data_IF_371701329728
#
_entry.id   IF_371701329728
#
_cell.length_a   1.000
_cell.length_b   1.000
_cell.length_c   1.000
_cell.angle_alpha   90.00
_cell.angle_beta   90.00
_cell.angle_gamma   90.00
#
_symmetry.space_group_name_H-M   'P 1'
#
loop_
_entity.id
_entity.type
_entity.pdbx_description
1 polymer ?
#
# COMPACT_ATOMS: atom_id res chain seq x y z
N UNK A 1 8.00 -10.58 -9.48
CA UNK A 1 8.18 -12.28 -8.87
C UNK A 1 7.98 -11.95 -7.46
N UNK A 2 7.03 -12.28 -6.75
CA UNK A 2 6.95 -12.53 -5.02
C UNK A 2 7.86 -13.87 -4.27
N UNK A 3 8.99 -13.69 -3.33
CA UNK A 3 9.27 -14.49 -3.33
C UNK A 3 10.27 -14.38 -1.95
N UNK A 4 11.35 -15.16 -1.52
CA UNK A 4 13.06 -15.55 -0.84
C UNK A 4 13.68 -14.83 -1.55
N UNK A 5 14.61 -14.05 -1.07
CA UNK A 5 15.82 -13.06 -1.62
C UNK A 5 16.52 -14.23 -2.67
N UNK A 6 17.12 -15.89 -1.63
CA UNK A 6 17.57 -16.63 -3.21
C UNK A 6 16.15 -16.73 -4.53
N UNK A 7 15.41 -16.90 -4.32
CA UNK A 7 13.85 -16.98 -5.33
C UNK A 7 14.26 -15.86 -6.60
N UNK A 8 14.55 -14.64 -5.73
CA UNK A 8 14.81 -13.19 -6.65
C UNK A 8 15.92 -13.50 -7.40
N UNK A 9 17.21 -13.53 -6.78
CA UNK A 9 18.50 -14.08 -7.22
C UNK A 9 19.19 -14.65 -8.33
N UNK A 10 18.39 -16.13 -8.08
CA UNK A 10 18.22 -17.08 -8.95
C UNK A 10 17.67 -16.74 -10.31
N UNK A 11 16.59 -15.89 -10.31
CA UNK A 11 15.49 -15.29 -11.55
C UNK A 11 16.77 -14.48 -11.89
N UNK A 12 16.78 -13.81 -11.13
CA UNK A 12 17.92 -12.82 -11.93
C UNK A 12 19.28 -13.01 -12.46
N UNK A 13 19.61 -14.23 -12.18
CA UNK A 13 21.07 -14.69 -12.87
C UNK A 13 20.55 -15.82 -14.23
N UNK A 14 19.12 -16.62 -14.00
CA UNK A 14 18.85 -16.82 -14.92
C UNK A 14 18.65 -16.26 -16.14
N UNK A 15 17.47 -14.90 -16.01
CA UNK A 15 17.39 -13.74 -16.81
C UNK A 15 18.33 -13.14 -17.25
N UNK A 16 19.56 -12.64 -16.74
CA UNK A 16 20.45 -11.77 -17.33
C UNK A 16 21.03 -12.67 -17.91
N UNK A 17 21.51 -13.90 -18.82
CA UNK A 17 21.55 -13.99 -19.62
C UNK A 17 20.68 -14.04 -20.88
N UNK A 18 19.41 -13.10 -20.92
CA UNK A 18 18.66 -12.82 -22.00
C UNK A 18 18.91 -11.72 -22.17
N UNK A 19 19.88 -10.56 -21.23
CA UNK A 19 19.70 -9.17 -20.87
C UNK A 19 18.56 -8.49 -20.64
N UNK A 20 18.71 -8.03 -18.88
CA UNK A 20 17.85 -7.50 -19.12
C UNK A 20 17.83 -5.80 -19.12
N UNK A 21 16.50 -5.56 -19.71
CA UNK A 21 16.29 -4.10 -20.11
C UNK A 21 16.35 -2.94 -18.79
N UNK A 22 15.20 -3.41 -18.32
CA UNK A 22 14.51 -2.91 -17.25
C UNK A 22 14.74 -3.66 -15.98
N UNK A 23 14.27 -3.27 -14.64
CA UNK A 23 14.24 -3.92 -13.61
C UNK A 23 13.25 -2.80 -12.34
N UNK A 24 12.18 -2.79 -12.49
CA UNK A 24 11.31 -2.42 -11.09
C UNK A 24 11.40 -3.74 -9.85
N UNK A 25 11.90 -3.20 -8.67
CA UNK A 25 11.62 -4.07 -7.60
C UNK A 25 11.38 -3.42 -6.47
N UNK A 26 10.72 -3.54 -5.05
CA UNK A 26 10.37 -2.97 -4.00
C UNK A 26 11.06 -3.15 -2.31
N UNK A 27 11.06 -2.76 -1.86
CA UNK A 27 11.57 -3.37 -0.54
C UNK A 27 10.49 -4.51 -0.02
N UNK A 28 11.30 -5.14 1.26
CA UNK A 28 10.66 -5.94 1.88
C UNK A 28 9.34 -4.99 2.90
N UNK A 29 8.37 -6.36 2.75
CA UNK A 29 7.29 -5.68 4.12
C UNK A 29 7.48 -6.86 4.56
N UNK A 30 6.50 -6.85 5.93
CA UNK A 30 6.49 -7.57 6.82
C UNK A 30 5.29 -6.86 7.62
N UNK A 31 4.53 -7.84 8.05
CA UNK A 31 3.28 -8.06 9.21
C UNK A 31 3.80 -8.82 10.69
N UNK A 32 3.72 -8.14 11.46
CA UNK A 32 3.84 -9.02 12.83
C UNK A 32 2.88 -10.44 13.10
N UNK A 33 3.38 -11.49 13.07
CA UNK A 33 3.24 -12.91 13.50
C UNK A 33 2.35 -12.91 14.86
N UNK A 34 1.28 -12.99 15.42
CA UNK A 34 0.68 -12.93 16.08
C UNK A 34 1.05 -14.83 16.86
N UNK A 35 1.27 -14.98 18.33
CA UNK A 35 1.62 -16.12 18.87
C UNK A 35 0.10 -17.19 19.31
N UNK A 36 0.50 -18.30 19.02
CA UNK A 36 -0.55 -19.09 18.73
C UNK A 36 -0.93 -18.65 20.48
N UNK A 37 -2.17 -18.45 21.20
CA UNK A 37 -2.79 -18.53 22.69
C UNK A 37 -2.86 -16.70 22.85
N UNK A 38 -1.67 -15.52 22.11
CA UNK A 38 -1.67 -14.16 22.06
C UNK A 38 -3.14 -13.96 22.10
N UNK A 39 -3.72 -13.52 23.26
CA UNK A 39 -5.09 -12.88 22.98
C UNK A 39 -4.99 -10.92 22.45
N UNK A 40 -4.72 -10.73 21.39
CA UNK A 40 -4.35 -9.45 21.18
C UNK A 40 -5.38 -8.34 21.41
N UNK A 41 -4.58 -7.52 22.12
CA UNK A 41 -5.28 -6.93 22.96
C UNK A 41 -6.76 -5.36 22.62
N UNK A 42 -6.77 -5.28 21.38
CA UNK A 42 -7.53 -4.46 20.80
C UNK A 42 -8.72 -4.58 19.54
N UNK A 43 -8.88 -6.01 19.63
CA UNK A 43 -9.42 -6.52 18.53
C UNK A 43 -11.37 -6.22 18.86
N UNK A 44 -11.45 -5.11 18.37
CA UNK A 44 -12.98 -5.10 17.91
C UNK A 44 -13.63 -5.96 16.94
N UNK A 45 -14.10 -6.95 17.82
CA UNK A 45 -14.44 -7.62 16.64
C UNK A 45 -15.69 -7.53 16.06
N UNK A 46 -15.06 -7.54 14.31
CA UNK A 46 -16.44 -7.06 13.55
C UNK A 46 -17.60 -7.77 13.66
N UNK A 47 -18.98 -7.44 14.03
CA UNK A 47 -20.31 -7.98 13.43
C UNK A 47 -19.94 -9.02 12.80
N UNK A 48 -19.93 -9.08 11.15
CA UNK A 48 -19.81 -10.25 10.37
C UNK A 48 -18.77 -11.25 10.36
N UNK A 49 -17.71 -11.03 11.43
CA UNK A 49 -16.56 -12.37 11.65
C UNK A 49 -17.06 -12.87 13.11
N UNK A 50 -18.51 -12.21 13.93
CA UNK A 50 -18.85 -12.69 15.20
C UNK A 50 -20.35 -12.69 15.22
N UNK A 51 -21.05 -13.39 14.18
CA UNK A 51 -22.34 -12.78 14.04
C UNK A 51 -23.09 -13.46 15.68
N UNK A 52 -22.55 -14.28 16.71
CA UNK A 52 -23.66 -14.72 17.64
C UNK A 52 -23.17 -13.89 18.73
N UNK A 53 -22.41 -12.70 18.53
CA UNK A 53 -21.97 -11.97 19.33
C UNK A 53 -22.99 -10.66 19.28
N UNK A 54 -24.41 -11.08 18.39
CA UNK A 54 -25.21 -9.75 18.64
C UNK A 54 -26.19 -9.76 19.64
N UNK A 55 -25.75 -9.45 20.62
CA UNK A 55 -26.51 -9.59 22.28
C UNK A 55 -26.36 -8.07 23.11
N UNK A 56 -27.26 -7.21 22.37
CA UNK A 56 -27.37 -6.10 23.90
C UNK A 56 -26.47 -5.32 23.93
N UNK A 57 -25.86 -4.30 23.15
CA UNK A 57 -25.64 -2.43 23.58
C UNK A 57 -26.91 -2.55 24.35
N UNK A 58 -26.09 -1.92 25.85
CA UNK A 58 -27.02 -1.08 26.68
C UNK A 58 -27.26 0.32 25.86
N UNK A 59 -28.41 0.82 26.02
CA UNK A 59 -28.89 2.30 25.45
C UNK A 59 -28.23 3.06 26.33
N UNK A 60 -26.88 3.49 27.03
CA UNK A 60 -26.76 4.54 27.83
C UNK A 60 -24.91 4.94 27.62
N UNK A 61 -24.70 5.39 26.63
CA UNK A 61 -23.66 6.86 26.84
C UNK A 61 -23.87 7.73 25.51
N UNK A 62 -24.66 8.42 25.71
CA UNK A 62 -24.33 9.77 24.90
C UNK A 62 -23.46 10.50 25.03
N UNK A 63 -22.69 10.94 23.66
CA UNK A 63 -22.22 12.23 23.53
C UNK A 63 -21.06 12.71 24.67
N UNK A 64 -19.83 12.63 25.82
CA UNK A 64 -19.49 12.97 26.00
C UNK A 64 -18.23 14.14 25.54
N UNK A 65 -18.32 15.01 24.52
CA UNK A 65 -17.50 16.02 24.13
C UNK A 65 -16.73 16.30 25.67
N UNK A 66 -15.38 16.35 25.59
CA UNK A 66 -14.70 16.86 27.19
C UNK A 66 -13.53 17.78 26.65
N UNK A 67 -13.97 19.08 26.41
CA UNK A 67 -12.96 19.80 26.23
C UNK A 67 -11.94 19.71 27.56
N UNK A 68 -11.14 19.22 27.03
CA UNK A 68 -9.31 19.04 28.22
C UNK A 68 -8.32 19.89 28.13
N UNK A 69 -8.60 21.00 28.78
CA UNK A 69 -7.75 22.30 29.07
C UNK A 69 -5.93 21.84 29.73
N UNK A 70 -5.24 22.45 28.54
CA UNK A 70 -3.89 22.29 28.56
C UNK A 70 -3.33 22.67 30.39
N UNK A 71 -2.22 21.31 30.44
CA UNK A 71 -1.60 21.58 31.53
C UNK A 71 -0.37 20.31 31.02
N UNK A 72 1.17 21.57 31.00
CA UNK A 72 2.39 20.91 31.05
C UNK A 72 3.00 19.45 32.20
N UNK A 73 3.96 19.11 31.98
CA UNK A 73 5.27 18.98 31.33
C UNK A 73 5.92 17.95 31.49
N UNK A 74 6.76 17.10 31.00
CA UNK A 74 8.10 16.91 30.97
C UNK A 74 9.01 16.56 29.70
N UNK A 75 10.06 17.42 29.46
CA UNK A 75 11.90 16.68 29.22
C UNK A 75 12.30 16.87 27.47
N UNK A 76 12.47 17.64 27.16
CA UNK A 76 13.32 18.07 26.07
C UNK A 76 14.09 17.20 26.56
N UNK A 77 15.25 15.91 25.37
CA UNK A 77 16.19 15.29 25.39
C UNK A 77 16.94 15.46 23.81
N UNK A 78 17.36 16.74 23.27
CA UNK A 78 18.65 16.14 22.44
C UNK A 78 18.40 15.12 21.11
N UNK A 79 18.22 16.01 20.24
CA UNK A 79 19.09 16.18 19.17
C UNK A 79 18.97 14.91 17.70
N UNK A 80 18.25 15.50 16.93
CA UNK A 80 18.04 14.60 15.76
C UNK A 80 16.64 15.59 14.70
N UNK A 81 16.84 16.03 13.44
CA UNK A 81 16.11 16.30 12.92
C UNK A 81 15.38 15.13 12.37
N UNK A 82 14.16 14.31 13.55
CA UNK A 82 13.76 13.13 13.52
C UNK A 82 11.75 13.29 13.14
N UNK A 83 11.38 13.43 12.29
CA UNK A 83 10.09 13.70 12.27
C UNK A 83 9.19 13.22 13.20
N UNK A 84 8.39 13.80 14.11
CA UNK A 84 7.47 13.21 15.33
C UNK A 84 6.79 11.78 14.48
N UNK A 85 7.36 10.88 15.37
CA UNK A 85 6.39 9.66 14.87
C UNK A 85 5.53 9.46 16.29
N UNK A 86 4.41 9.44 15.75
CA UNK A 86 3.57 9.67 17.43
C UNK A 86 3.69 7.98 17.40
N UNK A 87 3.64 7.70 18.90
CA UNK A 87 3.76 6.47 19.52
C UNK A 87 1.77 5.50 19.41
N UNK A 88 2.70 4.52 19.01
CA UNK A 88 1.16 3.45 18.80
C UNK A 88 0.31 3.60 19.55
N UNK A 89 0.46 3.74 20.30
CA UNK A 89 -0.75 3.50 21.69
C UNK A 89 -1.96 4.60 21.72
N UNK A 90 -1.88 5.43 21.35
CA UNK A 90 -2.72 6.66 21.67
C UNK A 90 -3.53 7.45 20.16
N UNK A 91 -3.35 6.29 19.36
CA UNK A 91 -4.34 6.56 17.96
C UNK A 91 -5.47 6.23 18.06
N UNK A 92 -6.42 7.01 18.73
CA UNK A 92 -7.88 6.80 18.59
C UNK A 92 -7.96 6.71 17.06
N UNK A 93 -8.49 5.63 16.94
CA UNK A 93 -8.83 5.10 15.33
C UNK A 93 -9.90 5.56 14.83
N UNK A 94 -10.04 6.54 14.25
CA UNK A 94 -11.29 7.21 13.58
C UNK A 94 -11.01 6.09 12.29
N UNK A 95 -12.30 5.17 12.20
CA UNK A 95 -12.37 4.20 11.38
C UNK A 95 -12.29 4.68 9.99
N UNK A 96 -11.12 5.21 9.46
CA UNK A 96 -11.13 5.60 7.72
C UNK A 96 -9.69 5.57 7.31
N UNK A 97 -9.88 3.78 7.14
CA UNK A 97 -8.72 3.02 6.11
C UNK A 97 -9.44 3.23 4.99
N UNK A 98 -9.19 4.80 4.53
CA UNK A 98 -9.96 4.88 3.29
C UNK A 98 -9.28 4.23 1.94
N UNK A 99 -9.67 3.13 1.49
CA UNK A 99 -9.27 2.10 0.28
C UNK A 99 -8.97 3.19 -0.77
N UNK A 100 -9.09 4.35 -0.94
CA UNK A 100 -8.14 4.79 -1.82
C UNK A 100 -6.90 5.66 -1.69
N UNK A 101 -6.77 5.59 -0.38
CA UNK A 101 -5.57 6.14 0.19
C UNK A 101 -5.14 7.37 -0.27
N UNK A 102 -5.98 8.13 -0.16
CA UNK A 102 -5.63 10.06 -0.73
C UNK A 102 -5.07 10.05 -2.07
N UNK A 103 -5.19 8.69 -2.88
CA UNK A 103 -4.89 8.68 -4.69
C UNK A 103 -5.99 9.16 -4.90
N UNK A 104 -5.47 10.39 -6.11
CA UNK A 104 -6.73 11.13 -6.88
C UNK A 104 -6.66 10.41 -7.85
N UNK A 105 -7.68 10.30 -8.41
CA UNK A 105 -8.41 9.39 -9.73
C UNK A 105 -9.26 10.74 -10.11
N UNK A 106 -8.31 10.57 -11.49
CA UNK A 106 -8.99 12.16 -12.31
C UNK A 106 -9.51 13.40 -12.09
N UNK A 107 -9.11 14.17 -12.97
CA UNK A 107 -9.30 15.79 -13.01
C UNK A 107 -9.86 16.21 -11.74
N UNK A 108 -9.69 16.19 -10.33
CA UNK A 108 -9.92 17.27 -9.54
C UNK A 108 -10.20 18.83 -9.74
N UNK A 109 -11.34 19.56 -9.77
CA UNK A 109 -11.76 21.17 -10.21
C UNK A 109 -10.89 21.95 -10.42
N UNK A 110 -9.31 21.20 -9.57
CA UNK A 110 -8.71 22.00 -9.37
C UNK A 110 -7.07 21.87 -10.34
N UNK A 111 -7.92 21.31 -11.29
CA UNK A 111 -6.33 20.35 -12.36
C UNK A 111 -5.23 19.51 -11.82
N UNK A 112 -5.40 19.05 -10.54
CA UNK A 112 -4.23 18.07 -10.07
C UNK A 112 -4.41 16.80 -10.45
N UNK A 113 -3.64 16.32 -10.82
CA UNK A 113 -3.78 14.69 -11.09
C UNK A 113 -2.63 14.08 -10.75
N UNK A 114 -2.85 12.51 -10.33
CA UNK A 114 -2.01 11.90 -10.22
C UNK A 114 -0.80 11.31 -10.66
N UNK A 115 0.96 11.73 -10.78
CA UNK A 115 1.54 11.53 -11.32
C UNK A 115 2.34 10.57 -10.99
N UNK A 116 2.73 9.43 -11.89
CA UNK A 116 3.59 8.06 -12.01
C UNK A 116 5.11 9.02 -12.31
N UNK A 117 6.22 8.70 -11.44
CA UNK A 117 7.77 9.10 -11.91
C UNK A 117 8.24 7.82 -11.68
N UNK A 118 9.10 7.46 -12.43
CA UNK A 118 10.09 6.47 -12.49
C UNK A 118 11.66 7.09 -12.70
N UNK A 119 12.42 7.05 -11.84
CA UNK A 119 13.93 7.69 -11.48
C UNK A 119 15.01 6.81 -11.43
N UNK A 120 15.72 6.80 -12.09
CA UNK A 120 17.47 5.86 -12.09
C UNK A 120 18.23 6.45 -10.96
N UNK A 121 18.70 6.17 -10.00
CA UNK A 121 19.65 7.09 -9.26
C UNK A 121 20.37 6.23 -8.77
N UNK A 122 21.79 6.90 -8.22
CA UNK A 122 22.75 6.01 -7.70
C UNK A 122 22.63 5.42 -6.39
N UNK A 123 22.81 4.13 -5.83
CA UNK A 123 22.33 3.46 -4.51
C UNK A 123 23.42 3.84 -3.52
N UNK A 124 23.46 5.40 -3.10
CA UNK A 124 24.23 5.24 -2.12
C UNK A 124 23.64 5.91 -0.49
N UNK A 125 24.12 5.84 0.30
CA UNK A 125 23.15 6.36 1.27
C UNK A 125 23.42 8.04 1.32
N UNK A 126 22.08 8.41 1.93
CA UNK A 126 21.33 9.38 1.85
C UNK A 126 20.57 9.61 0.29
N UNK A 127 21.01 9.55 -0.84
CA UNK A 127 20.17 9.49 -2.38
C UNK A 127 18.48 9.32 -1.94
N UNK A 128 18.21 8.76 -1.06
CA UNK A 128 16.86 8.76 -0.89
C UNK A 128 16.23 9.79 0.16
N UNK A 129 16.86 10.22 1.19
CA UNK A 129 16.71 11.84 1.52
C UNK A 129 16.76 12.66 0.91
N UNK A 130 17.78 12.94 -0.37
CA UNK A 130 18.05 14.34 -1.09
C UNK A 130 16.00 13.79 -2.11
N UNK A 131 16.15 12.63 -2.65
CA UNK A 131 14.92 12.21 -3.63
C UNK A 131 13.79 13.21 -2.93
N UNK A 132 13.76 12.54 -2.20
CA UNK A 132 12.31 13.01 -0.93
C UNK A 132 12.21 14.34 -0.38
N UNK A 133 13.33 15.02 -0.18
CA UNK A 133 13.69 16.26 -0.20
C UNK A 133 13.47 17.45 -1.29
N UNK A 134 13.33 16.70 -1.95
CA UNK A 134 13.33 17.66 -3.43
C UNK A 134 11.97 17.88 -3.64
N UNK A 135 11.16 16.53 -3.86
CA UNK A 135 9.66 16.51 -3.48
C UNK A 135 8.77 17.54 -2.58
N UNK A 136 9.18 17.04 -1.19
CA UNK A 136 8.68 17.65 -0.39
C UNK A 136 8.93 19.61 -0.38
N UNK A 137 10.47 19.62 -0.76
CA UNK A 137 10.31 21.22 -0.81
C UNK A 137 9.69 22.17 -1.94
N UNK A 138 9.05 21.17 -2.93
CA UNK A 138 8.34 21.66 -3.72
C UNK A 138 6.54 21.93 -3.13
N UNK A 139 6.50 21.47 -1.72
CA UNK A 139 5.08 21.20 -1.18
C UNK A 139 4.44 20.16 -1.84
N UNK A 140 4.59 19.26 -2.40
CA UNK A 140 4.35 17.73 -3.14
C UNK A 140 3.82 16.84 -1.92
N UNK A 141 2.97 16.65 -1.69
CA UNK A 141 2.83 14.97 -0.97
C UNK A 141 3.05 13.44 -1.90
N UNK A 142 3.42 12.96 -1.21
CA UNK A 142 4.15 11.40 -1.72
C UNK A 142 2.50 10.12 -1.75
N UNK A 143 1.91 10.23 -2.24
CA UNK A 143 1.06 8.98 -2.38
C UNK A 143 1.63 7.43 -1.93
N UNK A 144 2.75 7.32 -3.09
CA UNK A 144 3.56 6.10 -2.72
C UNK A 144 4.84 6.17 -3.06
N UNK A 145 5.64 5.54 -2.95
CA UNK A 145 6.93 5.23 -2.55
C UNK A 145 7.64 3.77 -3.29
N UNK A 146 8.42 3.55 -3.95
CA UNK A 146 8.77 2.50 -3.91
C UNK A 146 10.21 2.05 -4.25
N UNK A 147 11.07 1.90 -3.78
CA UNK A 147 12.40 2.08 -4.00
C UNK A 147 12.88 0.61 -4.11
N UNK A 148 13.96 0.48 -5.14
CA UNK A 148 14.60 -1.09 -4.97
C UNK A 148 16.01 -0.48 -6.02
N UNK A 149 17.16 -1.90 -5.76
CA UNK A 149 18.18 -2.05 -7.20
C UNK A 149 17.37 -1.94 -8.55
N UNK A 150 17.91 -1.21 -9.33
CA UNK A 150 17.77 -1.26 -10.79
C UNK A 150 18.66 -3.02 -11.47
N UNK A 151 18.69 -2.87 -12.79
CA UNK A 151 19.15 -3.70 -13.66
C UNK A 151 20.82 -3.71 -13.22
N UNK A 152 21.37 -2.36 -13.19
CA UNK A 152 22.76 -2.35 -13.12
C UNK A 152 23.45 -2.27 -11.83
N UNK A 153 24.16 -3.16 -11.65
CA UNK A 153 25.16 -2.67 -9.68
C UNK A 153 24.66 -1.62 -9.62
N UNK A 154 24.78 -0.99 -8.31
CA UNK A 154 25.03 0.30 -8.31
C UNK A 154 23.71 1.22 -8.23
N UNK A 155 22.79 1.08 -8.75
CA UNK A 155 21.98 1.73 -9.08
C UNK A 155 20.56 1.42 -8.36
N UNK A 156 19.55 2.44 -8.44
CA UNK A 156 18.38 1.91 -7.49
C UNK A 156 17.45 2.77 -8.55
N UNK A 157 16.51 2.39 -8.74
CA UNK A 157 15.39 2.88 -9.06
C UNK A 157 13.87 3.20 -8.35
N UNK A 158 13.84 4.38 -8.40
CA UNK A 158 12.72 5.01 -7.26
C UNK A 158 11.72 5.00 -8.56
N UNK A 159 10.13 4.64 -7.82
CA UNK A 159 8.54 4.80 -8.49
C UNK A 159 8.01 5.72 -7.23
N UNK A 160 7.23 6.56 -7.44
CA UNK A 160 6.83 7.54 -6.61
C UNK A 160 5.22 8.24 -7.58
N UNK A 161 4.44 8.20 -6.72
CA UNK A 161 3.55 8.74 -6.97
C UNK A 161 2.80 9.83 -6.39
N UNK A 162 2.86 11.00 -7.15
CA UNK A 162 2.74 12.29 -6.44
C UNK A 162 1.91 13.23 -7.64
N UNK A 163 0.70 14.01 -6.52
CA UNK A 163 -0.63 14.79 -7.19
C UNK A 163 0.05 16.08 -7.46
N UNK A 164 0.09 16.66 -8.75
CA UNK A 164 0.44 17.65 -9.28
C UNK A 164 -0.30 18.21 -10.71
N UNK A 165 -0.02 19.44 -11.34
CA UNK A 165 -0.17 19.95 -12.63
C UNK A 165 0.76 19.31 -13.32
N UNK A 166 0.28 18.87 -14.79
CA UNK A 166 1.25 18.99 -16.47
C UNK A 166 2.36 19.84 -15.97
N UNK A 167 2.37 21.53 -15.87
CA UNK A 167 3.52 22.23 -15.90
C UNK A 167 4.36 21.83 -14.86
N UNK A 168 4.41 21.59 -13.63
CA UNK A 168 4.93 21.51 -12.75
C UNK A 168 5.35 20.41 -12.35
N UNK A 169 4.85 19.52 -12.91
CA UNK A 169 5.63 17.71 -12.81
C UNK A 169 6.66 17.93 -14.46
N UNK A 170 6.48 18.12 -15.52
CA UNK A 170 7.46 17.98 -16.19
C UNK A 170 8.64 18.65 -16.38
N UNK A 171 8.90 19.03 -15.29
CA UNK A 171 10.53 19.59 -14.86
C UNK A 171 11.23 18.68 -13.62
N UNK A 172 10.38 17.53 -13.30
CA UNK A 172 10.85 16.08 -12.43
C UNK A 172 10.85 15.12 -13.51
N UNK A 173 12.22 14.25 -13.30
CA UNK A 173 12.45 13.18 -14.22
C UNK A 173 11.53 12.40 -14.45
N UNK A 174 11.62 11.75 -15.83
CA UNK A 174 10.85 10.65 -16.30
C UNK A 174 9.23 10.73 -15.72
N UNK A 175 8.28 11.07 -16.45
CA UNK A 175 7.07 10.91 -16.27
C UNK A 175 6.51 9.49 -16.91
N UNK A 176 5.87 8.62 -16.50
CA UNK A 176 5.20 7.69 -17.12
C UNK A 176 3.87 7.55 -17.02
N UNK A 177 3.11 8.64 -16.81
CA UNK A 177 1.32 9.04 -16.47
C UNK A 177 1.08 8.99 -18.22
N UNK A 178 2.18 9.59 -19.37
CA UNK A 178 1.03 9.79 -20.71
C UNK A 178 2.12 8.44 -21.06
N UNK A 179 2.58 7.72 -20.94
CA UNK A 179 3.60 6.09 -21.27
C UNK A 179 2.37 4.96 -20.84
N UNK A 180 2.06 4.50 -22.20
CA UNK A 180 1.43 3.02 -21.32
C UNK A 180 2.29 1.82 -20.39
N UNK A 181 2.35 2.14 -19.43
CA UNK A 181 3.12 1.32 -17.97
C UNK A 181 2.49 0.02 -17.27
N UNK A 182 2.95 -0.62 -17.37
CA UNK A 182 2.84 -1.88 -16.31
C UNK A 182 2.99 -1.33 -14.88
N UNK A 183 1.90 -1.54 -13.99
CA UNK A 183 2.23 -1.27 -12.67
C UNK A 183 1.60 -2.23 -11.67
N UNK A 184 2.09 -2.57 -10.82
CA UNK A 184 1.96 -3.17 -10.25
C UNK A 184 2.06 -3.11 -8.07
N UNK A 185 1.61 -3.43 -7.11
CA UNK A 185 1.88 -3.69 -6.27
C UNK A 185 1.51 -4.68 -5.35
N UNK A 186 2.59 -4.98 -4.09
CA UNK A 186 1.84 -5.88 -3.01
C UNK A 186 1.60 -5.19 -1.39
N UNK A 187 0.56 -6.22 -1.38
CA UNK A 187 -0.10 -5.82 -0.26
C UNK A 187 -0.34 -6.84 0.90
N UNK A 188 0.25 -6.55 2.32
CA UNK A 188 -0.35 -7.93 3.02
C UNK A 188 -1.53 -7.08 4.02
N UNK A 189 -2.10 -8.05 3.83
CA UNK A 189 -3.90 -7.89 4.86
C UNK A 189 -3.83 -8.89 5.99
N UNK A 190 -4.14 -8.53 7.21
CA UNK A 190 -4.32 -9.10 8.15
C UNK A 190 -5.85 -9.13 8.75
N UNK A 191 -7.02 -10.67 8.80
CA UNK A 191 -8.01 -9.75 9.66
C UNK A 191 -8.27 -10.32 10.30
N UNK A 192 -9.61 -9.97 11.00
CA UNK A 192 -10.21 -10.64 12.12
C UNK A 192 -10.63 -11.87 11.60
N UNK A 193 -10.82 -13.10 12.09
CA UNK A 193 -11.88 -13.95 11.46
C UNK A 193 -12.18 -15.07 12.53
N UNK A 194 -13.38 -15.33 12.81
CA UNK A 194 -13.85 -16.23 13.55
C UNK A 194 -13.95 -17.78 12.84
N UNK A 195 -14.36 -19.12 13.27
CA UNK A 195 -14.55 -20.47 12.68
C UNK A 195 -15.61 -20.12 11.74
N UNK A 196 -16.38 -19.57 12.01
CA UNK A 196 -17.35 -19.17 10.91
C UNK A 196 -17.34 -18.75 9.20
N UNK A 197 -16.88 -17.53 9.67
CA UNK A 197 -16.37 -16.45 8.41
C UNK A 197 -14.96 -16.98 7.94
N UNK A 198 -14.18 -17.70 8.32
CA UNK A 198 -13.04 -18.20 8.00
C UNK A 198 -13.11 -18.94 6.49
N UNK A 199 -14.10 -19.50 6.13
CA UNK A 199 -14.29 -20.08 4.77
C UNK A 199 -14.50 -18.68 3.96
N UNK A 200 -15.26 -17.65 4.00
CA UNK A 200 -15.88 -16.83 3.24
C UNK A 200 -14.92 -15.89 2.96
N UNK A 201 -13.89 -15.89 3.72
CA UNK A 201 -12.56 -15.14 3.62
C UNK A 201 -11.60 -15.19 2.44
N UNK A 202 -11.32 -16.92 2.75
CA UNK A 202 -10.41 -17.73 2.03
C UNK A 202 -10.97 -18.13 0.38
N UNK A 203 -12.49 -18.05 0.58
CA UNK A 203 -13.33 -17.80 -1.00
C UNK A 203 -13.10 -16.45 -1.34
N UNK A 204 -13.14 -15.42 -0.41
CA UNK A 204 -12.57 -14.21 -1.27
C UNK A 204 -11.61 -14.04 -1.56
N UNK A 205 -10.67 -14.55 -0.50
CA UNK A 205 -9.37 -14.38 -1.54
C UNK A 205 -8.90 -15.39 -2.63
N UNK A 206 -9.57 -16.53 -2.40
CA UNK A 206 -8.94 -17.20 -3.81
C UNK A 206 -9.46 -16.30 -5.11
N UNK A 207 -10.90 -15.65 -5.32
CA UNK A 207 -11.34 -14.98 -5.99
C UNK A 207 -10.22 -14.02 -6.45
N UNK A 208 -9.70 -13.26 -5.60
CA UNK A 208 -8.75 -12.29 -5.69
C UNK A 208 -7.29 -12.95 -6.16
N UNK A 209 -7.36 -14.19 -6.09
CA UNK A 209 -5.90 -14.63 -6.09
C UNK A 209 -4.69 -13.92 -5.31
N UNK A 210 -5.49 -13.67 -4.31
CA UNK A 210 -4.46 -13.49 -2.70
C UNK A 210 -3.83 -15.15 -2.12
N UNK A 211 -2.82 -14.89 -2.16
CA UNK A 211 -2.24 -16.25 -1.25
C UNK A 211 -2.65 -16.00 0.44
N UNK A 212 -2.93 -16.85 1.31
CA UNK A 212 -2.89 -16.79 2.38
C UNK A 212 -1.50 -17.12 2.70
N UNK A 213 -0.94 -16.19 3.66
CA UNK A 213 0.73 -16.83 4.20
C UNK A 213 0.80 -17.38 5.29
N UNK A 214 -0.57 -16.40 6.36
CA UNK A 214 -0.36 -16.95 7.60
C UNK A 214 -1.91 -17.01 8.27
N UNK A 215 -2.24 -18.37 9.29
CA UNK A 215 -3.55 -18.43 8.83
C UNK A 215 -3.23 -18.99 10.83
N UNK A 216 -3.71 -18.10 11.92
CA UNK A 216 -4.12 -18.49 13.37
C UNK A 216 -5.69 -18.51 13.19
N UNK A 217 -5.83 -18.60 14.87
CA UNK A 217 -7.16 -19.57 15.45
C UNK A 217 -8.18 -17.99 15.50
N UNK A 218 -7.73 -16.71 15.30
CA UNK A 218 -8.55 -15.31 15.20
C UNK A 218 -8.07 -15.01 14.00
N UNK A 219 -6.89 -14.93 13.20
CA UNK A 219 -6.53 -14.02 12.32
C UNK A 219 -6.12 -14.82 11.36
N UNK A 220 -6.01 -14.33 9.88
CA UNK A 220 -5.86 -14.78 8.79
C UNK A 220 -5.12 -13.68 8.37
N UNK A 221 -3.86 -14.28 7.52
CA UNK A 221 -3.17 -12.89 6.79
C UNK A 221 -3.11 -13.58 5.71
N UNK A 222 -3.09 -12.22 4.29
CA UNK A 222 -3.38 -12.72 3.29
C UNK A 222 -2.36 -11.93 2.45
N UNK A 223 -1.47 -12.17 1.21
CA UNK A 223 -0.38 -11.51 0.51
C UNK A 223 -1.52 -11.45 -0.61
N UNK A 224 -1.63 -10.28 -1.30
CA UNK A 224 -2.06 -9.60 -2.87
C UNK A 224 -1.27 -8.89 -3.44
N UNK A 225 -1.23 -9.09 -5.00
CA UNK A 225 -0.44 -8.81 -5.83
C UNK A 225 -0.89 -8.30 -6.71
N UNK A 226 -1.30 -7.20 -7.50
CA UNK A 226 -1.87 -6.45 -8.02
C UNK A 226 -2.25 -4.94 -8.81
N UNK A 227 -3.09 -4.25 -9.51
CA UNK A 227 -3.15 -3.17 -9.52
C UNK A 227 -3.77 -2.38 -8.51
N UNK A 228 -3.81 -0.70 -8.24
CA UNK A 228 -4.82 0.23 -7.01
C UNK A 228 -5.54 -0.64 -7.32
N UNK A 229 -6.45 -0.70 -8.31
CA UNK A 229 -8.22 -1.34 -7.94
C UNK A 229 -8.36 -1.80 -6.91
N UNK A 230 -7.80 -2.86 -7.33
CA UNK A 230 -8.01 -4.78 -7.15
C UNK A 230 -7.18 -4.67 -5.56
N UNK A 231 -6.70 -4.17 -5.43
CA UNK A 231 -6.26 -3.31 -4.11
C UNK A 231 -7.41 -2.82 -2.87
N UNK A 232 -8.21 -1.95 -3.62
CA UNK A 232 -8.87 -1.18 -3.15
C UNK A 232 -10.25 -2.06 -2.98
N UNK A 233 -10.78 -2.92 -4.03
CA UNK A 233 -11.78 -4.18 -4.18
C UNK A 233 -11.58 -5.25 -3.10
N UNK A 234 -10.67 -5.62 -2.74
CA UNK A 234 -10.06 -6.83 -1.91
C UNK A 234 -10.41 -6.44 -0.02
N UNK A 235 -10.14 -4.65 -0.25
CA UNK A 235 -9.79 -4.14 1.24
C UNK A 235 -11.17 -4.07 1.75
N UNK A 236 -11.88 -3.58 0.38
CA UNK A 236 -13.38 -2.86 0.39
C UNK A 236 -14.57 -4.02 1.25
N UNK A 237 -14.18 -5.40 0.48
CA UNK A 237 -14.65 -6.91 0.51
C UNK A 237 -14.55 -7.35 2.15
N UNK A 238 -13.76 -7.13 2.56
CA UNK A 238 -12.86 -7.59 3.86
C UNK A 238 -12.82 -6.69 5.15
N UNK A 239 -13.47 -5.43 4.69
CA UNK A 239 -13.80 -4.53 5.37
C UNK A 239 -15.02 -4.79 6.62
N UNK A 240 -15.71 -5.47 6.47
CA UNK A 240 -16.92 -6.05 7.34
C UNK A 240 -16.74 -6.88 8.31
N UNK A 241 -15.16 -7.77 8.05
CA UNK A 241 -14.43 -9.37 8.58
C UNK A 241 -13.96 -7.90 9.60
N UNK A 242 -13.42 -6.76 9.91
CA UNK A 242 -12.58 -6.13 10.57
C UNK A 242 -11.01 -6.91 9.69
N UNK A 243 -10.80 -5.38 9.28
CA UNK A 243 -9.15 -5.25 9.19
C UNK A 243 -8.40 -4.91 10.22
N UNK A 244 -7.08 -5.57 10.75
CA UNK A 244 -6.59 -5.19 11.27
C UNK A 244 -5.38 -4.36 11.50
N UNK A 245 -4.81 -4.95 10.28
CA UNK A 245 -3.28 -4.50 10.09
C UNK A 245 -3.45 -4.78 8.30
N UNK A 246 -2.53 -3.54 7.58
CA UNK A 246 -2.36 -3.48 6.17
C UNK A 246 -1.10 -3.12 6.13
N UNK A 247 0.12 -3.66 5.03
CA UNK A 247 1.00 -2.90 4.67
C UNK A 247 1.01 -3.06 3.52
N UNK A 248 1.74 -1.80 2.64
CA UNK A 248 1.76 -2.08 1.07
C UNK A 248 2.66 -1.63 0.67
N UNK A 249 3.86 -2.21 -0.13
CA UNK A 249 4.85 -1.97 -0.82
C UNK A 249 5.32 -0.66 -1.44
N UNK A 250 4.01 0.27 -2.12
CA UNK A 250 4.48 0.74 -2.85
C UNK A 250 4.12 0.75 -4.49
N UNK A 251 3.52 1.75 -4.83
CA UNK A 251 3.45 1.26 -6.91
C UNK A 251 5.03 0.89 -7.34
N UNK A 252 5.38 0.09 -8.00
CA UNK A 252 5.95 -0.38 -8.59
C UNK A 252 5.43 -0.46 -10.40
N UNK A 253 6.49 0.42 -11.51
CA UNK A 253 5.93 0.85 -12.42
C UNK A 253 7.33 0.80 -13.72
N UNK A 254 7.05 0.21 -14.62
CA UNK A 254 7.94 -0.01 -16.02
C UNK A 254 6.61 0.40 -17.40
N UNK A 255 7.69 0.91 -18.24
CA UNK A 255 7.12 1.48 -19.37
C UNK A 255 6.88 -0.01 -20.31
N UNK A 256 5.69 -0.01 -21.08
CA UNK A 256 5.43 -0.67 -22.11
C UNK A 256 5.72 -0.59 -23.24
N UNK A 257 6.80 -1.80 -23.73
CA UNK A 257 7.72 -1.17 -25.26
C UNK A 257 5.87 -1.85 -26.28
N UNK A 258 5.07 -2.41 -25.46
CA UNK A 258 4.35 -2.61 -26.80
C UNK A 258 3.51 -1.40 -27.01
N UNK A 259 3.06 -0.21 -26.19
CA UNK A 259 2.44 0.82 -26.72
C UNK A 259 1.09 0.50 -26.33
N UNK A 260 0.93 -0.27 -25.69
CA UNK A 260 -0.52 -0.80 -25.13
C UNK A 260 -1.10 -0.56 -23.86
N UNK A 261 -1.86 0.15 -23.21
CA UNK A 261 -1.64 0.48 -22.13
C UNK A 261 -2.95 -0.41 -21.44
N UNK A 262 -3.27 -1.04 -20.65
CA UNK A 262 -4.56 -2.04 -19.99
C UNK A 262 -5.81 -1.37 -19.74
N UNK A 263 -5.45 -0.20 -19.31
CA UNK A 263 -6.73 0.60 -18.95
C UNK A 263 -7.48 1.75 -20.09
N UNK A 264 -6.99 2.02 -20.97
CA UNK A 264 -6.98 2.41 -21.90
C UNK A 264 -8.26 1.77 -23.30
N UNK A 265 -6.95 -0.32 -22.63
CA UNK A 265 -8.23 -1.70 -23.01
C UNK A 265 -9.31 -1.65 -22.35
N UNK A 266 -9.62 -1.41 -21.22
CA UNK A 266 -10.95 -1.83 -20.88
C UNK A 266 -12.12 -1.05 -20.86
N UNK A 267 -11.68 0.55 -21.98
CA UNK A 267 -12.98 0.93 -22.06
C UNK A 267 -13.87 0.79 -23.34
N UNK A 268 -12.98 -0.26 -24.31
CA UNK A 268 -13.05 -1.01 -25.33
C UNK A 268 -14.31 -1.87 -24.72
N UNK A 269 -15.41 -1.85 -25.03
CA UNK A 269 -16.73 -3.22 -25.57
C UNK A 269 -16.02 -3.84 -26.77
N UNK A 270 -15.53 -4.94 -26.52
CA UNK A 270 -15.09 -5.91 -27.67
C UNK A 270 -16.23 -6.23 -28.93
N UNK A 271 -16.40 -5.82 -29.93
CA UNK A 271 -17.11 -5.75 -31.02
C UNK A 271 -17.45 -7.24 -31.15
N UNK A 272 -19.13 -7.00 -30.77
CA UNK A 272 -20.13 -8.19 -30.31
C UNK A 272 -19.81 -9.10 -32.21
N UNK A 273 -19.35 -9.83 -32.26
CA UNK A 273 -19.76 -10.61 -33.31
C UNK A 273 -20.78 -11.29 -33.98
N UNK A 274 -21.58 -10.55 -34.35
CA UNK A 274 -22.82 -11.19 -34.54
C UNK A 274 -22.50 -12.15 -36.09
#
# INVERSE_FOLDING_TARGET
>A
VTGDPGKMAAVQRNLSKFGIKELARTGKIALRRERMGESAPFWRFSAASYPDLEGTMPVDTAFRTTSKRLGSNVSNSSRGDVYPVEPYDDISMNKVLDAHWGVLTDEDLSGLRSHTLSMLVNDYPGVLNIVTGVISRRGYNIQSLAVGSAEKEGLSRITTVVPGTDESIGKLVRDLTYLPFAERELMLIKIAVNTAARRDVLDIATIFRAKAVDVSDHTITLELTGDLNKMIALQRLLDPYGICEVARTGRVALARESGVDSTFLRGYSLPLQY
#
